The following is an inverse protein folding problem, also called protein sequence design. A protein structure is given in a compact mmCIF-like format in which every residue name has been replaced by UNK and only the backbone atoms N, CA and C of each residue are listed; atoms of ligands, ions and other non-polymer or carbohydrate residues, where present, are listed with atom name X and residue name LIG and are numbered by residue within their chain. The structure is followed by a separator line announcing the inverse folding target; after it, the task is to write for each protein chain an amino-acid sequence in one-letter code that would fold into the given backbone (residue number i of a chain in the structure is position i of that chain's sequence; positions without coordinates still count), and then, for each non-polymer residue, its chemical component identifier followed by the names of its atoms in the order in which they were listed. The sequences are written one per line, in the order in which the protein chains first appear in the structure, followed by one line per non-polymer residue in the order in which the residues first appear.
data_IF_623813811885
#
_entry.id   IF_623813811885
#
_cell.length_a   1.000
_cell.length_b   1.000
_cell.length_c   1.000
_cell.angle_alpha   90.00
_cell.angle_beta   90.00
_cell.angle_gamma   90.00
#
_symmetry.space_group_name_H-M   'P 1'
#
loop_
_entity.id
_entity.type
_entity.pdbx_description
1 polymer ?
#
# COMPACT_ATOMS: atom_id res chain seq x y z
N UNK A 1 -11.72 -16.41 -19.56
CA UNK A 1 -11.90 -15.61 -18.09
C UNK A 1 -11.23 -16.27 -17.30
N UNK A 2 -10.89 -15.37 -16.51
CA UNK A 2 -9.43 -15.82 -15.02
C UNK A 2 -10.75 -16.26 -14.14
N UNK A 3 -10.45 -17.31 -13.46
CA UNK A 3 -11.39 -17.27 -12.33
C UNK A 3 -11.14 -16.01 -11.00
N UNK A 4 -11.90 -15.96 -10.20
CA UNK A 4 -12.39 -15.09 -9.43
C UNK A 4 -11.08 -15.14 -8.06
N UNK A 5 -10.63 -16.51 -8.03
CA UNK A 5 -9.18 -16.81 -7.10
C UNK A 5 -7.79 -16.76 -8.01
N UNK A 6 -8.07 -16.77 -9.64
CA UNK A 6 -6.74 -16.44 -10.33
C UNK A 6 -6.45 -14.69 -9.92
N UNK A 7 -7.32 -13.67 -9.52
CA UNK A 7 -7.12 -12.62 -9.49
C UNK A 7 -7.22 -12.01 -8.19
N UNK A 8 -7.46 -12.92 -7.51
CA UNK A 8 -7.18 -12.17 -5.96
C UNK A 8 -5.84 -12.77 -5.40
N UNK A 9 -5.57 -13.61 -5.67
CA UNK A 9 -4.62 -14.87 -5.66
C UNK A 9 -5.15 -15.16 -3.94
N UNK A 10 -4.17 -14.97 -2.58
CA UNK A 10 -4.31 -15.07 -1.58
C UNK A 10 -4.59 -13.90 -0.74
N UNK A 11 -5.66 -12.95 -1.46
CA UNK A 11 -5.73 -11.65 -1.08
C UNK A 11 -7.52 -11.73 -0.59
N UNK A 12 -8.22 -10.44 0.19
CA UNK A 12 -9.23 -10.12 -0.02
C UNK A 12 -9.44 -9.58 -0.83
N UNK A 13 -10.90 -8.83 -1.12
CA UNK A 13 -11.57 -8.21 -1.96
C UNK A 13 -10.88 -6.60 -1.27
N UNK A 14 -11.26 -7.04 0.07
CA UNK A 14 -10.31 -5.88 0.78
C UNK A 14 -9.22 -4.77 0.83
N UNK A 15 -8.47 -6.20 1.08
CA UNK A 15 -7.09 -6.15 0.73
C UNK A 15 -7.09 -5.23 -0.46
N UNK A 16 -7.26 -5.79 -1.75
CA UNK A 16 -6.80 -5.42 -3.06
C UNK A 16 -7.73 -3.57 -3.57
N UNK A 17 -9.06 -3.79 -2.36
CA UNK A 17 -9.78 -2.22 -2.98
C UNK A 17 -9.10 -1.62 -1.95
N UNK A 18 -8.20 -1.93 -0.85
CA UNK A 18 -6.93 -0.89 -0.05
C UNK A 18 -6.20 -0.55 -0.81
N UNK A 19 -5.48 -1.68 -1.65
CA UNK A 19 -4.37 -1.04 -1.99
C UNK A 19 -5.01 -0.35 -3.57
N UNK A 20 -5.82 -0.11 -3.94
CA UNK A 20 -6.25 0.65 -5.45
C UNK A 20 -6.52 1.55 -4.37
N UNK A 21 -7.01 1.94 -3.49
CA UNK A 21 -7.13 3.38 -2.69
C UNK A 21 -5.83 4.55 -2.46
N UNK A 22 -4.90 3.82 -2.39
CA UNK A 22 -3.33 4.28 -1.95
C UNK A 22 -2.95 5.18 -3.22
N UNK A 23 -2.40 6.55 -2.72
CA UNK A 23 -2.33 7.47 -3.66
C UNK A 23 -0.10 6.61 -4.28
N UNK A 24 -0.09 7.26 -5.32
CA UNK A 24 1.14 6.69 -6.06
C UNK A 24 2.04 7.04 -4.67
N UNK A 25 2.54 7.77 -4.31
CA UNK A 25 3.46 7.65 -3.14
C UNK A 25 3.31 7.35 -1.97
N UNK A 26 2.07 6.50 -1.54
CA UNK A 26 1.90 5.51 -0.47
C UNK A 26 2.06 4.43 -1.15
N UNK A 27 2.08 4.01 -2.65
CA UNK A 27 2.49 3.01 -2.93
C UNK A 27 3.98 2.70 -3.23
N UNK A 28 4.60 3.85 -3.50
CA UNK A 28 6.10 3.82 -3.36
C UNK A 28 6.46 3.39 -2.20
N UNK A 29 5.75 4.01 -0.98
CA UNK A 29 6.37 3.34 0.32
C UNK A 29 5.92 2.19 0.55
N UNK A 30 5.05 1.59 0.15
CA UNK A 30 4.71 0.27 -0.07
C UNK A 30 6.36 -0.61 -0.81
N UNK A 31 6.36 -0.53 -1.75
CA UNK A 31 7.34 -0.87 -2.83
C UNK A 31 8.65 -0.61 -2.01
N UNK A 32 9.30 0.50 -1.62
CA UNK A 32 10.29 0.62 -0.95
C UNK A 32 10.29 -0.64 0.27
N UNK A 33 9.24 -0.36 0.95
CA UNK A 33 9.28 -1.63 2.50
C UNK A 33 9.66 -2.71 1.82
N UNK A 34 9.27 -3.36 0.56
CA UNK A 34 9.15 -4.81 -0.01
C UNK A 34 11.05 -4.51 -0.62
N UNK A 35 11.09 -3.86 -1.12
CA UNK A 35 12.41 -3.76 -1.80
C UNK A 35 13.37 -3.95 -0.69
N UNK A 36 13.42 -3.15 0.42
CA UNK A 36 14.47 -3.06 1.70
C UNK A 36 14.45 -4.76 2.17
N UNK A 37 13.06 -5.20 2.21
CA UNK A 37 13.13 -6.96 2.86
C UNK A 37 13.70 -7.67 2.36
N UNK A 38 13.59 -7.39 0.82
CA UNK A 38 13.87 -8.37 -0.13
C UNK A 38 15.61 -8.65 -0.19
N UNK A 39 16.22 -6.71 -0.20
CA UNK A 39 17.19 -6.56 -0.34
C UNK A 39 18.12 -7.41 1.22
N UNK A 40 17.25 -6.85 2.48
CA UNK A 40 18.33 -7.68 3.65
C UNK A 40 17.76 -9.07 3.68
N UNK A 41 16.63 -9.94 3.24
CA UNK A 41 16.79 -11.25 3.14
C UNK A 41 17.73 -11.96 2.37
N UNK A 42 18.09 -11.22 1.00
CA UNK A 42 19.46 -11.91 0.60
C UNK A 42 20.74 -11.43 1.06
N UNK A 43 20.84 -10.42 1.39
CA UNK A 43 22.04 -10.11 2.60
C UNK A 43 22.45 -11.04 3.88
N UNK A 44 21.46 -11.58 4.50
CA UNK A 44 21.78 -12.64 5.21
C UNK A 44 21.36 -14.37 4.67
N UNK A 45 21.09 -14.31 3.26
CA UNK A 45 21.43 -15.60 2.60
C UNK A 45 19.76 -16.59 2.82
N UNK A 46 18.95 -15.48 3.46
CA UNK A 46 17.51 -16.15 3.64
C UNK A 46 15.86 -15.53 2.94
N UNK A 47 16.36 -16.06 1.61
CA UNK A 47 15.63 -15.19 0.63
C UNK A 47 13.64 -15.34 0.41
N UNK A 48 13.94 -16.52 1.56
CA UNK A 48 12.28 -16.88 1.24
C UNK A 48 11.48 -16.35 3.04
N UNK A 49 12.57 -15.61 3.39
CA UNK A 49 11.86 -14.52 4.51
C UNK A 49 11.13 -13.58 3.84
N UNK A 50 11.12 -13.03 2.40
CA UNK A 50 10.83 -12.04 1.88
C UNK A 50 9.43 -12.52 1.48
N UNK A 51 9.37 -13.77 1.25
CA UNK A 51 7.61 -14.18 0.62
C UNK A 51 7.05 -13.64 1.73
N UNK A 52 7.48 -13.38 3.15
CA UNK A 52 6.31 -13.21 4.36
C UNK A 52 5.97 -11.57 4.44
N UNK A 53 6.56 -11.02 3.67
CA UNK A 53 6.10 -9.38 2.93
C UNK A 53 5.22 -9.20 2.23
N UNK A 54 3.92 -9.93 2.35
CA UNK A 54 2.66 -10.42 1.36
C UNK A 54 2.01 -8.37 1.62
N UNK A 55 1.10 -8.91 1.04
CA UNK A 55 0.16 -7.55 1.06
C UNK A 55 -0.35 -7.15 2.53
N UNK A 56 -0.72 -8.16 3.49
CA UNK A 56 -1.22 -8.10 4.45
C UNK A 56 -0.12 -7.62 5.32
N UNK A 57 0.91 -8.20 5.28
CA UNK A 57 2.32 -7.59 6.34
C UNK A 57 2.28 -6.02 5.70
N UNK A 58 2.94 -5.84 4.20
CA UNK A 58 3.19 -4.45 4.17
C UNK A 58 2.19 -3.77 4.07
N UNK A 59 0.41 -4.26 4.12
CA UNK A 59 -0.81 -3.10 4.65
C UNK A 59 0.03 -2.64 6.61
N UNK A 60 0.26 -3.84 7.12
CA UNK A 60 0.59 -3.55 8.56
C UNK A 60 1.71 -2.82 8.88
N UNK A 61 2.88 -2.96 8.12
CA UNK A 61 4.06 -2.42 8.39
C UNK A 61 3.50 -0.58 7.93
N UNK A 62 2.96 -0.68 6.62
CA UNK A 62 3.08 0.75 6.47
C UNK A 62 1.98 1.42 7.54
N UNK A 63 0.86 1.10 7.95
CA UNK A 63 0.07 1.70 9.19
C UNK A 63 1.24 2.28 10.31
N UNK A 64 2.06 0.91 10.96
CA UNK A 64 2.86 1.51 11.96
C UNK A 64 3.83 2.19 11.78
N UNK A 65 4.32 2.63 10.92
CA UNK A 65 5.12 3.52 10.39
C UNK A 65 4.80 4.35 10.02
N UNK A 66 3.61 5.06 9.85
CA UNK A 66 2.59 6.14 9.68
C UNK A 66 2.42 6.30 10.81
N UNK A 67 1.73 6.00 11.62
CA UNK A 67 1.75 5.74 13.23
C UNK A 67 2.55 6.43 13.76
N UNK A 68 3.90 5.96 13.70
CA UNK A 68 4.90 6.32 14.14
C UNK A 68 5.47 7.87 13.63
N UNK A 69 5.81 7.45 12.26
CA UNK A 69 5.79 8.93 12.37
C UNK A 69 4.60 10.37 12.51
N UNK A 70 3.64 9.85 12.51
CA UNK A 70 2.69 10.60 12.83
C UNK A 70 2.95 11.91 14.11
N UNK A 71 3.16 10.66 15.50
CA UNK A 71 3.46 10.24 16.31
C UNK A 71 4.81 11.38 16.50
N UNK A 72 6.17 11.17 16.32
CA UNK A 72 6.91 12.22 15.55
C UNK A 72 7.01 13.66 14.84
N UNK A 73 6.41 13.70 13.87
CA UNK A 73 5.64 14.90 13.72
C UNK A 73 5.07 15.92 14.80
N UNK A 74 3.67 15.08 15.50
CA UNK A 74 3.77 15.96 16.99
C UNK A 74 4.28 16.36 17.35
N UNK A 75 5.49 15.78 18.10
CA UNK A 75 6.39 16.23 18.84
C UNK A 75 7.32 17.23 18.38
N UNK A 76 7.38 17.59 17.37
CA UNK A 76 7.66 18.57 16.70
C UNK A 76 6.92 19.50 16.56
N UNK A 77 5.82 19.42 16.54
CA UNK A 77 4.85 21.14 16.43
C UNK A 77 4.99 21.81 17.45
N UNK A 78 5.69 21.37 18.63
CA UNK A 78 6.08 22.55 19.28
C UNK A 78 6.93 23.25 19.16
N UNK A 79 7.62 23.28 17.75
CA UNK A 79 8.67 24.37 17.29
C UNK A 79 7.40 24.99 16.46
N UNK A 80 7.79 26.48 16.59
CA UNK A 80 7.13 28.32 15.89
C UNK A 80 7.13 27.38 14.65
N UNK A 81 6.08 27.76 13.69
CA UNK A 81 6.19 27.17 12.37
C UNK A 81 5.67 25.93 11.76
N UNK A 82 5.47 24.99 13.12
CA UNK A 82 5.10 23.78 12.27
C UNK A 82 3.41 23.01 13.12
N UNK A 83 3.48 23.76 13.78
CA UNK A 83 2.42 23.79 14.26
C UNK A 83 0.96 23.14 13.26
N UNK A 84 -0.01 21.74 13.36
CA UNK A 84 -0.45 21.14 12.48
C UNK A 84 -0.39 20.51 11.57
N UNK A 85 0.99 20.29 11.80
CA UNK A 85 1.64 19.30 9.96
C UNK A 85 1.89 17.80 10.48
N UNK A 86 1.04 17.24 11.58
CA UNK A 86 0.71 16.17 11.68
C UNK A 86 -0.56 15.84 11.00
N UNK A 87 -1.51 16.66 10.85
CA UNK A 87 -2.99 16.81 10.95
C UNK A 87 -3.07 16.32 8.58
N UNK A 88 -1.93 17.20 8.30
CA UNK A 88 -1.89 16.50 6.87
C UNK A 88 -1.96 14.61 6.71
N UNK A 89 -1.21 14.25 7.62
CA UNK A 89 -1.07 12.78 7.74
C UNK A 89 -2.19 11.93 8.30
N UNK A 90 -3.24 12.45 8.14
CA UNK A 90 -4.85 11.85 8.80
C UNK A 90 -5.24 11.65 7.24
N UNK A 91 -5.06 12.46 6.38
CA UNK A 91 -5.65 12.24 4.84
C UNK A 91 -4.97 10.59 4.66
N UNK A 92 -3.80 10.21 4.55
CA UNK A 92 -3.63 8.88 4.08
C UNK A 92 -4.71 7.75 4.43
N UNK A 93 -4.29 7.13 3.16
CA UNK A 93 -5.46 6.17 3.08
C UNK A 93 -4.24 4.63 3.40
N UNK A 94 -3.50 5.06 4.10
CA UNK A 94 -2.07 3.92 5.15
C UNK A 94 -2.63 4.16 6.85
N UNK A 95 -3.38 4.91 6.90
CA UNK A 95 -3.85 5.53 8.01
C UNK A 95 -5.22 4.95 8.05
N UNK A 96 -6.26 4.55 7.30
CA UNK A 96 -7.15 4.63 7.65
C UNK A 96 -7.85 2.70 8.09
N UNK A 97 -7.97 2.42 9.05
CA UNK A 97 -8.65 1.61 10.02
C UNK A 97 -9.35 0.65 8.75
N UNK A 98 -10.80 1.43 8.30
CA UNK A 98 -12.13 0.93 7.87
C UNK A 98 -11.71 1.87 6.30
N UNK A 99 -12.34 0.63 5.69
CA UNK A 99 -12.70 0.84 4.02
C UNK A 99 -13.96 1.80 3.85
N UNK A 100 -14.07 2.68 4.18
CA UNK A 100 -15.77 3.11 3.94
C UNK A 100 -16.07 3.62 2.67
N UNK A 101 -15.13 3.38 1.61
CA UNK A 101 -15.12 3.25 0.44
C UNK A 101 -14.67 2.42 -0.49
N UNK A 102 -15.26 1.21 -0.09
CA UNK A 102 -15.01 -0.58 -0.74
C UNK A 102 -14.85 -0.19 -2.31
N UNK A 103 -13.93 -0.25 -2.85
CA UNK A 103 -14.45 -0.36 -4.52
C UNK A 103 -14.51 -1.83 -4.79
N UNK A 104 -15.57 -1.95 -5.53
CA UNK A 104 -16.59 -3.64 -5.67
C UNK A 104 -15.19 -4.52 -6.19
N UNK A 105 -15.36 -5.69 -6.24
CA UNK A 105 -15.08 -6.77 -7.11
C UNK A 105 -15.40 -6.22 -8.30
N UNK A 106 -16.01 -5.81 -9.15
CA UNK A 106 -16.64 -5.35 -10.51
C UNK A 106 -15.97 -4.06 -10.92
N UNK A 107 -15.64 -2.86 -9.98
CA UNK A 107 -14.77 -1.65 -9.63
C UNK A 107 -13.76 -2.62 -10.44
N UNK A 108 -13.13 -3.29 -9.66
CA UNK A 108 -11.34 -3.84 -9.70
C UNK A 108 -11.46 -4.44 -11.11
N UNK A 109 -11.98 -5.40 -11.77
CA UNK A 109 -12.26 -5.72 -12.49
C UNK A 109 -12.32 -4.79 -13.59
N UNK A 110 -13.17 -3.78 -13.77
CA UNK A 110 -13.23 -3.11 -14.49
C UNK A 110 -11.77 -1.76 -14.87
N UNK A 111 -11.22 -1.68 -13.71
CA UNK A 111 -9.90 -1.07 -14.00
C UNK A 111 -8.84 -1.79 -14.38
N UNK A 112 -8.98 -3.29 -13.96
CA UNK A 112 -8.16 -4.16 -14.91
C UNK A 112 -8.37 -4.02 -16.32
N UNK A 113 -9.09 -4.70 -16.62
CA UNK A 113 -9.69 -4.55 -18.49
C UNK A 113 -9.71 -3.44 -19.28
N UNK A 114 -9.52 -2.09 -18.53
CA UNK A 114 -9.18 -1.33 -19.04
C UNK A 114 -7.39 -1.19 -19.78
N UNK A 115 -6.86 -1.49 -18.87
CA UNK A 115 -5.24 -1.70 -18.73
C UNK A 115 -4.98 -2.30 -19.70
N UNK A 116 -5.54 -3.66 -19.86
CA UNK A 116 -5.03 -4.77 -20.92
C UNK A 116 -5.74 -4.93 -22.25
N UNK A 117 -6.71 -3.20 -22.49
CA UNK A 117 -6.95 -2.72 -23.68
C UNK A 117 -6.32 -1.84 -24.32
N UNK A 118 -5.05 -1.62 -23.64
CA UNK A 118 -4.20 -0.42 -24.29
C UNK A 118 -3.12 -1.43 -24.88
N UNK A 119 -3.49 -1.64 -26.22
CA UNK A 119 -2.36 -2.31 -26.40
C UNK A 119 -1.11 -2.09 -26.74
N UNK A 120 0.30 -2.22 -27.11
CA UNK A 120 0.98 -1.64 -26.80
C UNK A 120 1.40 -0.70 -28.06
N UNK A 121 1.35 1.08 -27.98
CA UNK A 121 1.62 1.70 -28.18
C UNK A 121 2.53 1.48 -29.63
N UNK A 122 2.09 1.08 -31.33
CA UNK A 122 3.29 0.93 -31.99
C UNK A 122 3.95 2.12 -32.36
N UNK A 123 5.38 2.48 -31.91
CA UNK A 123 6.12 3.25 -32.87
C UNK A 123 6.55 2.44 -33.81
#
# INVERSE_FOLDING_TARGET
MASEEDILENNSVEDVAWLCSLSESELDLLMGLKTLALQRARGIGREHLAEKFDLKMLRSMGMILMEHLKAKVKDLERIPGLAGSASHLDASNLLKSSLENVMTLEDIKACLDTHLKRGPLKR
#
